data_IF_713913216147
#
_entry.id   IF_713913216147
#
_cell.length_a   1.000
_cell.length_b   1.000
_cell.length_c   1.000
_cell.angle_alpha   90.00
_cell.angle_beta   90.00
_cell.angle_gamma   90.00
#
_symmetry.space_group_name_H-M   'P 1'
#
loop_
_entity.id
_entity.type
_entity.pdbx_description
1 polymer ?
#
# COMPACT_ATOMS: atom_id res chain seq x y z
N UNK A 1 -19.70 0.51 28.09
CA UNK A 1 -20.01 2.05 27.73
C UNK A 1 -19.93 3.21 28.22
N UNK A 2 -19.80 3.20 29.46
CA UNK A 2 -19.74 4.91 30.07
C UNK A 2 -18.77 5.37 30.11
N UNK A 3 -17.47 5.13 29.25
CA UNK A 3 -16.49 5.89 29.77
C UNK A 3 -16.10 6.76 28.67
N UNK A 4 -16.98 6.95 27.40
CA UNK A 4 -17.02 7.35 25.91
C UNK A 4 -17.41 9.34 26.12
N UNK A 5 -18.65 9.41 26.96
CA UNK A 5 -18.94 10.22 27.37
C UNK A 5 -18.26 11.69 27.89
N UNK A 6 -17.33 11.30 28.12
CA UNK A 6 -16.06 12.00 29.34
C UNK A 6 -15.19 12.67 27.88
N UNK A 7 -14.78 11.72 26.73
CA UNK A 7 -14.45 11.83 26.09
C UNK A 7 -14.72 12.73 24.64
N UNK A 8 -15.82 13.06 24.69
CA UNK A 8 -16.39 13.80 23.39
C UNK A 8 -15.67 15.50 23.46
N UNK A 9 -15.10 15.78 24.29
CA UNK A 9 -15.01 17.05 24.54
C UNK A 9 -13.16 17.11 23.84
N UNK A 10 -12.69 16.29 24.46
CA UNK A 10 -11.37 15.70 23.60
C UNK A 10 -11.28 15.51 22.23
N UNK A 11 -12.36 14.85 22.08
CA UNK A 11 -12.37 14.15 20.31
C UNK A 11 -12.76 15.30 19.38
N UNK A 12 -13.70 15.82 19.98
CA UNK A 12 -14.00 17.53 19.38
C UNK A 12 -12.99 18.52 18.96
N UNK A 13 -11.80 18.01 19.92
CA UNK A 13 -10.65 19.11 19.56
C UNK A 13 -10.03 18.53 18.86
N UNK A 14 -9.75 17.60 18.36
CA UNK A 14 -9.51 16.64 16.96
C UNK A 14 -9.66 17.32 15.73
N UNK A 15 -10.82 17.84 15.56
CA UNK A 15 -11.30 18.40 14.33
C UNK A 15 -10.41 19.46 13.95
N UNK A 16 -10.14 19.69 12.62
CA UNK A 16 -9.00 20.34 12.28
C UNK A 16 -7.93 20.33 12.62
N UNK A 17 -7.43 19.25 12.95
CA UNK A 17 -6.00 18.92 14.00
C UNK A 17 -5.76 17.67 13.57
N UNK A 18 -6.43 16.26 12.88
CA UNK A 18 -6.17 14.96 12.51
C UNK A 18 -4.78 14.65 11.45
N UNK A 19 -4.37 16.04 11.17
CA UNK A 19 -3.40 15.70 10.11
C UNK A 19 -2.13 15.81 10.98
N UNK A 20 -1.99 16.74 11.92
CA UNK A 20 -0.81 16.95 12.53
C UNK A 20 -1.38 16.01 13.88
N UNK A 21 -1.97 15.71 14.25
CA UNK A 21 -2.03 14.08 15.44
C UNK A 21 -1.69 13.48 14.63
N UNK A 22 -1.94 12.62 13.42
CA UNK A 22 -1.81 11.50 13.00
C UNK A 22 -0.10 11.65 12.62
N UNK A 23 0.45 12.63 12.67
CA UNK A 23 1.80 12.85 12.19
C UNK A 23 2.58 12.68 13.87
N UNK A 24 1.99 12.82 14.91
CA UNK A 24 2.64 13.00 16.11
C UNK A 24 2.90 11.57 16.74
N UNK A 25 4.04 11.31 17.50
CA UNK A 25 4.70 9.88 17.80
C UNK A 25 3.22 9.40 18.61
N UNK A 26 3.16 10.44 19.46
CA UNK A 26 1.80 9.53 20.32
C UNK A 26 0.61 9.86 19.79
N UNK A 27 0.11 11.18 18.90
CA UNK A 27 -1.03 11.18 18.22
C UNK A 27 -1.75 10.53 17.48
N UNK A 28 -0.99 9.70 16.60
CA UNK A 28 -1.38 8.59 15.29
C UNK A 28 -1.81 7.59 16.57
N UNK A 29 -1.24 7.15 17.83
CA UNK A 29 -1.64 6.13 18.41
C UNK A 29 -3.38 6.83 19.05
N UNK A 30 -3.82 7.69 19.57
CA UNK A 30 -5.09 8.09 19.95
C UNK A 30 -5.49 8.25 18.56
N UNK A 31 -5.53 8.76 17.69
CA UNK A 31 -6.16 8.56 16.74
C UNK A 31 -6.63 6.95 15.80
N UNK A 32 -5.80 5.95 15.72
CA UNK A 32 -5.82 4.72 16.15
C UNK A 32 -6.86 4.26 16.50
N UNK A 33 -6.80 4.78 17.88
CA UNK A 33 -7.70 3.97 19.11
C UNK A 33 -8.82 4.76 19.08
N UNK A 34 -9.26 5.87 18.22
CA UNK A 34 -10.54 6.57 17.83
C UNK A 34 -11.11 5.39 16.95
N UNK A 35 -10.59 5.41 15.82
CA UNK A 35 -10.81 4.51 14.18
C UNK A 35 -10.89 3.18 15.51
N UNK A 36 -10.66 2.51 16.17
CA UNK A 36 -10.98 1.61 16.23
C UNK A 36 -12.20 1.49 17.80
N UNK A 37 -12.35 1.98 18.24
CA UNK A 37 -13.18 2.08 19.56
C UNK A 37 -14.56 2.96 19.86
N UNK A 38 -14.18 4.60 18.90
CA UNK A 38 -15.45 5.27 18.98
C UNK A 38 -16.50 4.80 18.86
N UNK A 39 -17.55 5.30 19.05
CA UNK A 39 -19.01 4.90 18.36
C UNK A 39 -19.73 5.88 17.91
N UNK A 40 -19.29 7.15 17.89
CA UNK A 40 -19.92 7.83 17.32
C UNK A 40 -19.40 7.83 15.82
N UNK A 41 -20.14 7.35 15.07
CA UNK A 41 -19.92 7.57 13.26
C UNK A 41 -19.82 9.17 12.52
N UNK A 42 -20.55 10.34 13.03
CA UNK A 42 -20.10 11.02 12.64
C UNK A 42 -19.11 11.64 13.14
N UNK A 43 -18.30 11.68 14.51
CA UNK A 43 -16.61 11.74 14.44
C UNK A 43 -15.99 10.85 14.14
N UNK A 44 -16.18 9.29 13.42
CA UNK A 44 -14.99 8.65 12.94
C UNK A 44 -15.17 9.23 11.30
N UNK A 45 -16.39 9.40 10.73
CA UNK A 45 -15.88 10.42 9.83
C UNK A 45 -15.55 11.37 9.38
N UNK A 46 -15.70 12.76 10.12
CA UNK A 46 -15.22 13.49 10.23
C UNK A 46 -13.35 13.23 10.98
N UNK A 47 -13.18 12.71 10.93
CA UNK A 47 -11.86 12.38 10.98
C UNK A 47 -11.43 11.08 9.86
N UNK A 48 -11.80 10.90 9.56
CA UNK A 48 -11.45 9.97 7.62
C UNK A 48 -11.64 10.86 6.88
N UNK A 49 -12.78 11.99 6.67
CA UNK A 49 -12.19 12.51 6.10
C UNK A 49 -11.16 13.79 5.40
N UNK A 50 -10.61 14.18 6.67
CA UNK A 50 -9.84 14.71 6.99
C UNK A 50 -8.01 13.77 6.76
N UNK A 51 -8.21 12.68 6.91
CA UNK A 51 -6.92 11.67 6.86
C UNK A 51 -7.20 11.63 4.97
N UNK A 52 -8.10 11.63 4.84
CA UNK A 52 -8.47 11.27 3.35
C UNK A 52 -7.80 12.75 2.31
N UNK A 53 -8.02 13.65 2.84
CA UNK A 53 -7.69 14.67 2.33
C UNK A 53 -6.10 14.92 2.28
N UNK A 54 -5.43 14.75 3.82
CA UNK A 54 -4.16 14.69 3.63
C UNK A 54 -3.58 13.28 3.42
N UNK A 55 -4.23 12.11 2.56
CA UNK A 55 -3.64 11.03 2.60
C UNK A 55 -2.04 10.83 1.62
N UNK A 56 -1.37 11.72 1.12
CA UNK A 56 -0.64 11.36 0.38
C UNK A 56 1.02 11.95 1.40
N UNK A 57 0.31 13.41 2.51
CA UNK A 57 1.21 13.71 3.41
C UNK A 57 1.54 12.58 4.66
N UNK A 58 0.53 12.34 4.86
CA UNK A 58 0.62 11.19 6.07
C UNK A 58 1.20 9.76 5.40
N UNK A 59 0.41 9.31 4.42
CA UNK A 59 1.52 8.32 3.49
C UNK A 59 3.48 7.79 3.80
N UNK A 60 3.91 9.30 3.77
CA UNK A 60 5.07 9.65 3.64
C UNK A 60 5.68 10.41 5.04
N UNK A 61 5.14 10.54 6.09
CA UNK A 61 5.11 10.73 7.40
C UNK A 61 5.24 9.25 8.01
N UNK A 62 6.63 9.45 8.55
CA UNK A 62 7.09 8.19 10.02
C UNK A 62 5.54 7.44 10.84
N UNK A 63 5.05 8.17 11.05
CA UNK A 63 3.58 7.93 12.24
C UNK A 63 2.65 7.87 11.47
N UNK A 64 2.32 9.14 10.37
CA UNK A 64 1.23 9.08 9.84
C UNK A 64 0.80 7.94 8.85
N UNK A 65 2.11 7.27 8.07
CA UNK A 65 1.41 6.18 7.67
C UNK A 65 0.98 4.94 8.21
N UNK A 66 1.28 4.65 9.26
CA UNK A 66 0.25 3.73 9.90
C UNK A 66 -1.34 4.01 9.86
N UNK A 67 -1.16 5.41 10.67
CA UNK A 67 -2.73 5.72 10.49
C UNK A 67 -3.93 5.59 8.93
N UNK A 68 -2.95 5.94 7.95
CA UNK A 68 -3.26 5.78 6.53
C UNK A 68 -3.33 4.04 6.00
N UNK A 69 -2.66 3.49 6.69
CA UNK A 69 -2.37 1.66 6.37
C UNK A 69 -3.68 1.68 7.58
N UNK A 70 -4.60 2.07 8.82
CA UNK A 70 -5.02 1.44 9.58
C UNK A 70 -6.68 2.04 8.52
N UNK A 71 -6.73 2.95 8.09
CA UNK A 71 -8.19 3.27 7.17
C UNK A 71 -7.79 2.35 5.28
N UNK A 72 -7.09 2.14 5.26
CA UNK A 72 -6.95 1.07 4.04
C UNK A 72 -6.84 -0.71 4.38
N UNK A 73 -6.66 -0.91 5.79
CA UNK A 73 -6.93 -1.90 6.43
C UNK A 73 -8.53 -2.30 6.84
N UNK A 74 -9.25 -1.03 7.52
CA UNK A 74 -10.67 -1.27 8.53
C UNK A 74 -11.33 -0.41 7.77
N UNK A 75 -10.89 0.29 7.12
CA UNK A 75 -11.77 1.07 6.32
C UNK A 75 -12.70 0.82 4.87
N UNK A 76 -13.95 1.77 4.63
CA UNK A 76 -14.77 1.22 3.75
C UNK A 76 -14.61 1.52 2.55
N UNK A 77 -15.20 0.77 0.96
CA UNK A 77 -14.30 0.48 -0.04
C UNK A 77 -13.78 1.85 -0.71
N UNK A 78 -15.04 2.30 -0.78
CA UNK A 78 -14.64 3.73 -1.32
C UNK A 78 -13.58 5.19 -0.25
N UNK A 79 -13.66 4.92 0.67
CA UNK A 79 -12.31 5.15 1.58
C UNK A 79 -10.83 4.64 1.24
N UNK A 80 -10.81 3.24 1.06
CA UNK A 80 -9.93 3.05 0.15
C UNK A 80 -9.31 3.18 -1.16
N UNK A 81 -10.81 3.50 -1.89
CA UNK A 81 -10.28 4.10 -3.25
C UNK A 81 -9.85 5.59 -3.32
N UNK A 82 -10.29 5.45 -2.55
CA UNK A 82 -9.73 7.64 -2.38
C UNK A 82 -8.22 7.72 -1.68
N UNK A 83 -8.04 6.75 -1.15
CA UNK A 83 -6.51 6.86 -0.66
C UNK A 83 -5.92 6.61 -1.97
N UNK A 84 -6.05 5.66 -2.65
CA UNK A 84 -5.37 5.08 -4.05
C UNK A 84 -5.54 6.30 -4.81
N UNK A 85 -6.98 6.46 -5.40
CA UNK A 85 -6.59 7.58 -6.26
C UNK A 85 -6.11 9.06 -5.51
N UNK A 86 -5.85 9.54 -4.55
CA UNK A 86 -4.83 10.56 -4.06
C UNK A 86 -3.28 10.10 -4.53
N UNK A 87 -2.81 8.87 -4.48
CA UNK A 87 -1.52 8.22 -4.79
C UNK A 87 -1.49 8.35 -5.80
N UNK A 88 -2.36 8.21 -6.84
CA UNK A 88 -2.62 7.49 -8.37
C UNK A 88 -1.37 8.84 -8.78
N UNK A 89 -0.64 8.26 -9.98
CA UNK A 89 0.36 9.52 -10.21
C UNK A 89 1.98 9.84 -9.68
N UNK A 90 1.56 9.24 -8.60
CA UNK A 90 2.82 8.80 -7.92
C UNK A 90 3.38 7.78 -7.40
N UNK A 91 2.41 6.40 -7.43
CA UNK A 91 2.66 5.09 -7.13
C UNK A 91 4.41 4.74 -7.26
N UNK A 92 5.36 5.23 -8.22
CA UNK A 92 6.38 4.57 -8.10
C UNK A 92 7.56 5.62 -7.10
N UNK A 93 6.99 6.97 -6.53
CA UNK A 93 7.94 7.61 -6.24
C UNK A 93 7.61 7.13 -4.78
N UNK A 94 6.18 6.68 -4.72
CA UNK A 94 6.20 6.66 -2.89
C UNK A 94 6.67 4.90 -2.50
N UNK A 95 7.12 3.90 -3.77
CA UNK A 95 6.88 2.61 -3.69
C UNK A 95 8.41 2.79 -3.16
N UNK A 96 9.36 3.56 -3.49
CA UNK A 96 10.83 3.99 -3.56
C UNK A 96 10.74 4.58 -2.17
N UNK A 97 9.52 5.50 -1.34
CA UNK A 97 9.99 5.76 -0.05
C UNK A 97 9.38 5.13 1.48
N UNK A 98 10.69 5.20 1.97
CA UNK A 98 10.93 4.39 3.73
C UNK A 98 9.27 3.79 3.81
N UNK A 99 8.41 5.07 4.17
CA UNK A 99 7.22 5.00 5.02
C UNK A 99 6.03 5.00 4.19
N UNK A 100 5.97 5.42 3.04
CA UNK A 100 4.90 5.29 1.86
C UNK A 100 4.88 4.08 1.21
N UNK A 101 6.36 2.94 0.90
CA UNK A 101 6.13 1.65 0.50
C UNK A 101 5.45 0.65 1.43
N UNK A 102 5.36 0.54 2.45
CA UNK A 102 4.23 0.38 3.34
C UNK A 102 2.80 0.61 3.06
N UNK A 103 2.86 1.45 2.82
CA UNK A 103 1.21 2.48 2.24
C UNK A 103 0.84 1.65 0.78
N UNK A 104 1.69 1.84 -0.28
CA UNK A 104 1.18 0.88 -1.58
C UNK A 104 1.30 -0.37 -1.58
N UNK A 105 1.86 -1.42 -0.22
CA UNK A 105 1.71 -2.51 0.17
C UNK A 105 0.51 -3.06 0.06
N UNK A 106 -0.25 -1.99 1.46
CA UNK A 106 -1.74 -2.15 1.77
C UNK A 106 -2.40 -1.54 0.72
N UNK A 107 -2.26 -0.55 -0.41
CA UNK A 107 -3.28 -0.54 -1.11
C UNK A 107 -3.47 -1.38 -2.10
N UNK A 108 -2.57 -2.46 -2.36
CA UNK A 108 -2.16 -3.78 -3.23
C UNK A 108 -3.07 -4.64 -2.56
N UNK A 109 -3.08 -4.71 -1.42
CA UNK A 109 -3.63 -6.08 -0.49
C UNK A 109 -5.46 -5.65 -0.38
N UNK A 110 -5.50 -4.70 0.38
CA UNK A 110 -7.06 -4.22 0.46
C UNK A 110 -8.13 -3.15 -0.82
N UNK A 111 -6.99 -2.85 -2.17
CA UNK A 111 -7.91 -2.43 -2.88
C UNK A 111 -8.64 -3.65 -3.76
N UNK A 112 -9.68 -3.11 -4.40
CA UNK A 112 -10.25 -4.41 -5.27
C UNK A 112 -9.11 -4.38 -6.30
N UNK A 113 -9.75 -5.26 -7.58
CA UNK A 113 -9.27 -6.16 -8.84
C UNK A 113 -8.97 -4.41 -9.09
N UNK A 114 -9.32 -3.73 -9.76
CA UNK A 114 -9.48 -2.46 -10.70
C UNK A 114 -8.24 -1.50 -9.99
N UNK A 115 -8.63 -1.00 -8.72
CA UNK A 115 -7.51 -0.45 -7.91
C UNK A 115 -6.00 -0.91 -8.08
N UNK A 116 -6.08 -2.13 -7.97
CA UNK A 116 -5.03 -3.44 -8.44
C UNK A 116 -4.54 -3.06 -9.43
N UNK A 117 -5.10 -2.89 -10.61
CA UNK A 117 -5.12 -3.31 -11.95
C UNK A 117 -4.20 -1.34 -12.22
N UNK A 118 -4.77 -0.37 -11.74
CA UNK A 118 -4.19 0.47 -11.70
C UNK A 118 -2.45 1.20 -10.99
N UNK A 119 -2.39 0.58 -10.19
CA UNK A 119 -1.06 0.44 -9.11
C UNK A 119 -0.13 -0.20 -10.06
N UNK A 120 -0.45 -1.27 -10.38
CA UNK A 120 0.73 -2.22 -10.79
C UNK A 120 0.87 -1.47 -12.54
N UNK A 121 -0.29 -1.13 -13.14
CA UNK A 121 0.40 -0.52 -14.41
C UNK A 121 0.61 0.90 -14.41
N UNK A 122 0.62 1.85 -13.28
CA UNK A 122 1.89 2.49 -13.17
C UNK A 122 3.07 2.15 -12.66
N UNK A 123 3.39 1.15 -12.07
CA UNK A 123 4.78 1.34 -11.69
C UNK A 123 5.36 -0.05 -12.95
N UNK A 124 4.64 -0.55 -13.62
CA UNK A 124 5.18 -0.97 -15.11
C UNK A 124 5.16 0.10 -16.09
N UNK A 125 4.37 0.71 -16.21
CA UNK A 125 4.08 2.06 -17.47
C UNK A 125 5.18 2.89 -16.99
N UNK A 126 5.46 3.67 -16.13
CA UNK A 126 6.10 4.65 -15.93
C UNK A 126 8.06 3.64 -15.96
N UNK A 127 8.16 2.64 -15.88
CA UNK A 127 9.66 2.05 -16.00
C UNK A 127 10.30 1.65 -17.20
N UNK A 128 10.42 3.03 -17.72
CA UNK A 128 11.84 2.40 -18.68
C UNK A 128 12.94 2.36 -18.13
N UNK A 129 12.86 3.35 -16.56
CA UNK A 129 14.07 3.12 -15.40
C UNK A 129 13.80 1.99 -14.44
N UNK A 130 14.55 0.63 -14.52
CA UNK A 130 14.18 -0.63 -14.06
C UNK A 130 14.78 -0.57 -12.67
N UNK A 131 15.37 0.57 -12.60
CA UNK A 131 15.78 0.80 -10.94
C UNK A 131 15.09 0.21 -9.88
N UNK A 132 13.72 0.82 -9.89
CA UNK A 132 12.97 -0.28 -8.75
C UNK A 132 12.92 -1.05 -7.98
N UNK A 133 13.24 -2.45 -9.29
CA UNK A 133 13.85 -3.37 -8.88
C UNK A 133 15.00 -3.51 -7.63
N UNK A 134 15.49 -2.82 -8.00
CA UNK A 134 16.81 -2.59 -6.85
C UNK A 134 16.65 -1.87 -5.77
N UNK A 135 15.75 -1.26 -5.62
CA UNK A 135 15.59 0.03 -4.72
C UNK A 135 15.08 -0.76 -3.18
N UNK A 136 15.50 -0.21 -2.07
CA UNK A 136 15.34 -0.94 -0.78
C UNK A 136 14.36 -0.94 -0.25
N UNK A 137 13.24 0.05 -0.58
CA UNK A 137 11.91 -0.25 -0.10
C UNK A 137 11.15 -0.70 -1.50
N UNK A 138 11.46 -0.26 -2.71
CA UNK A 138 10.36 -0.83 -4.06
C UNK A 138 10.54 -2.12 -4.48
N UNK A 139 11.28 -2.69 -3.96
CA UNK A 139 11.61 -4.20 -3.90
C UNK A 139 10.89 -4.77 -3.09
N UNK A 140 9.85 -4.88 -2.02
CA UNK A 140 8.32 -5.37 -1.16
C UNK A 140 7.37 -5.08 -1.71
N UNK A 141 7.12 -3.52 -2.34
CA UNK A 141 6.13 -3.56 -3.88
C UNK A 141 5.92 -4.52 -4.54
N UNK A 142 7.36 -4.85 -5.73
CA UNK A 142 7.29 -5.85 -6.23
C UNK A 142 6.62 -7.00 -6.08
N UNK A 143 7.85 -7.16 -4.57
CA UNK A 143 6.94 -8.84 -4.38
C UNK A 143 5.51 -9.13 -3.74
N UNK A 144 5.10 -7.99 -3.26
CA UNK A 144 3.37 -7.89 -2.80
C UNK A 144 2.60 -7.85 -4.59
N UNK A 145 3.32 -7.32 -5.75
CA UNK A 145 2.77 -7.23 -6.62
C UNK A 145 2.70 -8.76 -6.95
N UNK A 146 3.54 -9.29 -7.83
CA UNK A 146 3.94 -10.67 -7.64
C UNK A 146 2.90 -11.89 -6.89
N UNK A 147 2.71 -11.35 -5.36
CA UNK A 147 1.26 -11.72 -4.78
C UNK A 147 0.05 -11.92 -4.94
N UNK A 148 -0.13 -10.51 -5.76
CA UNK A 148 -1.97 -9.82 -5.57
C UNK A 148 -2.28 -9.65 -6.69
N UNK A 149 -1.12 -9.40 -7.67
CA UNK A 149 -1.71 -9.55 -9.42
C UNK A 149 -2.71 -10.96 -9.73
N UNK A 150 -3.22 -10.75 -11.41
CA UNK A 150 -4.09 -11.39 -12.05
C UNK A 150 -2.67 -12.13 -12.82
N UNK A 151 -2.70 -12.90 -13.14
CA UNK A 151 -1.88 -13.83 -14.37
C UNK A 151 -1.33 -13.29 -14.86
N UNK A 152 -2.28 -11.84 -16.18
CA UNK A 152 -1.70 -11.36 -17.11
C UNK A 152 -0.86 -10.26 -16.69
N UNK A 153 -1.31 -9.48 -15.41
CA UNK A 153 -0.20 -8.57 -14.97
C UNK A 153 1.58 -8.94 -14.28
N UNK A 154 0.66 -10.04 -13.65
CA UNK A 154 2.02 -11.25 -12.96
C UNK A 154 3.18 -11.23 -14.35
N UNK A 155 2.74 -12.03 -15.42
CA UNK A 155 3.43 -12.48 -16.73
C UNK A 155 4.36 -10.93 -17.16
N UNK A 156 3.66 -9.81 -17.40
CA UNK A 156 4.07 -8.69 -17.74
C UNK A 156 5.22 -8.54 -16.91
N UNK A 157 5.01 -8.34 -15.52
CA UNK A 157 6.24 -7.97 -14.20
C UNK A 157 7.83 -9.03 -14.17
N UNK A 158 6.88 -10.47 -14.41
CA UNK A 158 7.74 -11.20 -15.04
C UNK A 158 8.80 -10.93 -16.15
N UNK A 159 8.10 -10.98 -17.04
CA UNK A 159 8.87 -10.70 -18.67
C UNK A 159 9.95 -9.48 -18.09
N UNK A 160 9.51 -8.56 -17.67
CA UNK A 160 10.81 -7.21 -17.35
C UNK A 160 11.86 -7.90 -16.20
N UNK A 161 11.35 -8.72 -15.27
CA UNK A 161 12.45 -9.34 -14.05
C UNK A 161 13.28 -10.00 -14.91
N UNK A 162 12.64 -10.72 -15.93
CA UNK A 162 13.40 -11.73 -17.05
C UNK A 162 14.92 -11.04 -17.82
N UNK A 163 14.82 -9.68 -18.46
CA UNK A 163 15.85 -8.86 -18.99
C UNK A 163 16.86 -8.62 -18.18
N UNK A 164 16.59 -8.44 -16.58
CA UNK A 164 17.45 -7.88 -15.37
C UNK A 164 17.59 -9.29 -14.68
N UNK A 165 17.26 -9.83 -14.90
CA UNK A 165 18.21 -11.16 -13.95
C UNK A 165 19.38 -11.17 -13.52
N UNK A 166 20.10 -11.61 -14.56
CA UNK A 166 21.94 -11.37 -14.69
C UNK A 166 22.37 -9.78 -13.90
N UNK A 167 21.67 -9.13 -13.81
CA UNK A 167 22.15 -7.80 -13.05
C UNK A 167 21.40 -7.80 -11.75
N UNK A 168 20.35 -8.34 -11.70
CA UNK A 168 19.52 -8.65 -9.68
C UNK A 168 20.02 -9.68 -8.84
N UNK A 169 21.13 -10.75 -9.74
CA UNK A 169 21.55 -11.63 -9.02
C UNK A 169 22.83 -11.25 -8.16
N UNK A 170 24.01 -10.47 -8.56
CA UNK A 170 24.59 -9.35 -8.18
C UNK A 170 24.09 -8.23 -6.65
N UNK A 171 22.57 -8.30 -6.88
CA UNK A 171 22.40 -7.46 -5.41
C UNK A 171 21.89 -8.22 -4.10
N UNK A 172 22.62 -8.05 -2.88
CA UNK A 172 21.77 -8.40 -1.90
C UNK A 172 20.35 -8.81 -1.29
N UNK A 173 19.99 -7.67 -1.54
CA UNK A 173 18.29 -7.45 -1.29
C UNK A 173 17.40 -7.55 -2.45
N UNK A 174 18.27 -8.38 -3.49
CA UNK A 174 16.92 -8.99 -4.84
C UNK A 174 16.90 -10.38 -4.48
N UNK A 175 17.59 -10.97 -4.01
CA UNK A 175 17.61 -12.31 -4.07
C UNK A 175 16.61 -12.56 -3.44
N UNK A 176 15.57 -12.20 -2.63
CA UNK A 176 14.06 -12.28 -2.60
C UNK A 176 12.81 -12.55 -4.07
N UNK A 177 13.26 -11.59 -4.76
CA UNK A 177 12.69 -11.35 -6.08
C UNK A 177 13.08 -12.34 -6.98
N UNK A 178 14.55 -13.00 -7.19
CA UNK A 178 14.92 -12.93 -7.76
C UNK A 178 14.33 -15.06 -7.48
N UNK A 179 14.32 -15.32 -6.06
CA UNK A 179 13.46 -16.58 -5.28
C UNK A 179 12.10 -17.16 -6.11
N UNK A 180 11.61 -15.73 -6.00
CA UNK A 180 9.79 -15.61 -5.86
C UNK A 180 9.41 -16.02 -8.03
N UNK A 181 10.74 -15.33 -8.30
CA UNK A 181 10.77 -15.10 -9.75
C UNK A 181 10.74 -16.70 -10.27
N UNK A 182 11.60 -17.34 -9.54
CA UNK A 182 12.16 -18.89 -10.09
C UNK A 182 10.86 -19.76 -9.97
N UNK A 183 10.32 -19.69 -8.39
CA UNK A 183 9.53 -20.17 -8.17
C UNK A 183 7.71 -20.20 -9.23
N UNK A 184 7.70 -19.30 -9.50
CA UNK A 184 6.46 -19.18 -10.36
C UNK A 184 6.46 -19.12 -11.63
N UNK A 185 7.57 -19.06 -12.61
CA UNK A 185 8.25 -19.15 -13.13
C UNK A 185 7.63 -21.17 -13.33
N UNK A 186 8.17 -21.87 -12.56
CA UNK A 186 8.34 -23.36 -12.03
C UNK A 186 6.88 -23.77 -12.25
N UNK A 187 6.02 -23.14 -11.38
CA UNK A 187 4.34 -23.18 -11.82
C UNK A 187 3.83 -23.11 -13.00
N UNK A 188 4.27 -21.91 -13.48
CA UNK A 188 3.77 -21.55 -14.89
C UNK A 188 3.96 -22.70 -16.00
N UNK A 189 5.01 -23.38 -15.93
CA UNK A 189 5.59 -24.43 -16.80
C UNK A 189 4.87 -25.65 -16.58
N UNK A 190 4.71 -26.10 -15.69
CA UNK A 190 4.05 -27.21 -15.30
C UNK A 190 2.22 -27.43 -15.34
N UNK A 191 1.55 -26.36 -15.20
CA UNK A 191 0.15 -25.77 -15.38
C UNK A 191 0.17 -26.34 -17.17
N UNK A 192 1.35 -25.84 -18.11
CA UNK A 192 1.31 -25.74 -19.37
C UNK A 192 1.27 -27.41 -19.80
N UNK A 193 1.37 -28.54 -19.19
CA UNK A 193 1.80 -29.74 -19.31
C UNK A 193 0.75 -30.56 -19.12
N UNK A 194 -0.63 -30.32 -18.81
CA UNK A 194 -1.69 -31.24 -18.43
C UNK A 194 -3.08 -31.25 -19.38
N UNK A 195 -2.96 -30.20 -20.54
CA UNK A 195 -4.21 -30.53 -21.32
C UNK A 195 -3.58 -31.04 -22.84
N UNK A 196 -3.86 -32.32 -23.02
CA UNK A 196 -3.16 -32.99 -23.99
C UNK A 196 -2.69 -34.80 -23.34
N UNK A 197 -3.81 -35.21 -22.98
CA UNK A 197 -3.91 -36.93 -23.34
C UNK A 197 -5.38 -37.40 -23.08
#
# INVERSE_FOLDING_TARGET
MSQWRKLDYIISAFRGQVTALSSHPYGCRVIQRVLEHCSDEQLIRGIVDEILESACVLAQDQYGNYVTQHVLQRGKLHERRQIICKLSGKILEMSRHKYASNVIEKCLEHGDAADRELLIEEIIGKSEENNYLLDQFANYVVQKILETSNKKLREILLSRIRVHLDALKKYTYVKHIVARFEQLSHEGNKNSGVEGE
#
